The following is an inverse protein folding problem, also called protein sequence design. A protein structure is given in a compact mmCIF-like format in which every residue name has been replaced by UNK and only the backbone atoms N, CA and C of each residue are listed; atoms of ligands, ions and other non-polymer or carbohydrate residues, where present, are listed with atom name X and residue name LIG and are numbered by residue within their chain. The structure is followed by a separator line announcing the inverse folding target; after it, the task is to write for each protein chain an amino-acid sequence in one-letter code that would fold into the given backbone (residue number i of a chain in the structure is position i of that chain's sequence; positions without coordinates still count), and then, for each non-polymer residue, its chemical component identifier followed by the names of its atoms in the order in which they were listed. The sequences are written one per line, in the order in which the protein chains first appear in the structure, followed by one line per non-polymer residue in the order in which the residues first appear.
data_IF_459020089152
#
_entry.id   IF_459020089152
#
_cell.length_a   1.000
_cell.length_b   1.000
_cell.length_c   1.000
_cell.angle_alpha   90.00
_cell.angle_beta   90.00
_cell.angle_gamma   90.00
#
_symmetry.space_group_name_H-M   'P 1'
#
loop_
_entity.id
_entity.type
_entity.pdbx_description
1 polymer ?
#
# COMPACT_ATOMS: atom_id res chain seq x y z
N UNK A 1 -9.32 -16.01 -17.83
CA UNK A 1 -7.98 -15.68 -18.31
C UNK A 1 -7.64 -15.07 -17.24
N UNK A 2 -7.31 -15.25 -15.74
CA UNK A 2 -6.63 -14.19 -15.05
C UNK A 2 -5.18 -13.79 -15.14
N UNK A 3 -4.94 -12.21 -15.73
CA UNK A 3 -4.02 -11.47 -15.72
C UNK A 3 -3.57 -11.56 -14.77
N UNK A 4 -2.20 -12.36 -14.60
CA UNK A 4 -1.07 -12.06 -13.92
C UNK A 4 -0.96 -10.40 -13.71
N UNK A 5 -1.47 -9.76 -12.53
CA UNK A 5 -1.19 -8.55 -12.57
C UNK A 5 0.42 -8.69 -12.26
N UNK A 6 1.36 -7.70 -13.49
CA UNK A 6 2.84 -7.76 -13.24
C UNK A 6 2.88 -7.15 -12.16
N UNK A 7 3.93 -7.43 -11.45
CA UNK A 7 4.82 -6.57 -10.75
C UNK A 7 4.84 -5.65 -10.73
N UNK A 8 4.69 -4.30 -9.97
CA UNK A 8 5.55 -3.09 -9.76
C UNK A 8 6.30 -3.21 -8.78
N UNK A 9 7.11 -3.23 -9.43
CA UNK A 9 8.55 -2.63 -9.01
C UNK A 9 8.80 -1.59 -8.57
N UNK A 10 9.11 -1.00 -7.46
CA UNK A 10 9.54 0.55 -7.65
C UNK A 10 11.02 0.45 -6.91
N UNK A 11 12.05 0.79 -7.24
CA UNK A 11 13.26 0.32 -7.40
C UNK A 11 13.29 -1.31 -6.83
N UNK A 12 13.46 -1.44 -5.98
CA UNK A 12 14.13 -2.96 -5.32
C UNK A 12 12.82 -3.40 -4.50
N UNK A 13 12.15 -2.64 -4.35
CA UNK A 13 10.97 -2.80 -3.37
C UNK A 13 9.78 -3.86 -4.18
N UNK A 14 9.67 -5.34 -4.12
CA UNK A 14 8.53 -5.83 -4.67
C UNK A 14 7.03 -5.29 -3.51
N UNK A 15 5.95 -4.24 -3.93
CA UNK A 15 4.54 -4.09 -3.39
C UNK A 15 4.24 -4.74 -3.12
N UNK A 16 3.85 -5.88 -4.43
CA UNK A 16 3.08 -6.96 -4.16
C UNK A 16 3.06 -8.20 -3.25
N UNK A 17 4.68 -8.60 -3.29
CA UNK A 17 4.87 -9.23 -2.06
C UNK A 17 4.33 -8.54 -0.63
N UNK A 18 4.94 -7.40 -0.02
CA UNK A 18 4.56 -6.55 1.09
C UNK A 18 2.52 -6.84 1.16
N UNK A 19 2.25 -6.24 0.03
CA UNK A 19 0.55 -6.51 0.26
C UNK A 19 0.27 -7.77 0.84
N UNK A 20 0.64 -8.55 -0.20
CA UNK A 20 0.24 -10.25 0.44
C UNK A 20 0.61 -10.29 2.10
N UNK A 21 1.66 -10.44 2.31
CA UNK A 21 2.33 -10.52 3.54
C UNK A 21 1.26 -9.55 3.98
N UNK A 22 0.81 -8.39 4.10
CA UNK A 22 0.03 -7.74 5.09
C UNK A 22 -1.72 -8.25 5.15
N UNK A 23 -1.85 -8.50 4.42
CA UNK A 23 -3.33 -9.01 4.25
C UNK A 23 -3.56 -10.40 4.37
N UNK A 24 -2.46 -11.35 4.28
CA UNK A 24 -2.59 -13.01 5.13
C UNK A 24 -2.64 -13.17 6.34
N UNK A 25 -3.14 -12.13 7.33
CA UNK A 25 -2.91 -12.39 8.69
C UNK A 25 -3.77 -13.17 9.08
N UNK A 26 -3.68 -13.96 9.71
CA UNK A 26 -4.37 -15.26 10.74
C UNK A 26 -5.04 -14.42 11.81
N UNK A 27 -6.24 -14.34 12.21
CA UNK A 27 -7.22 -13.95 13.28
C UNK A 27 -6.57 -14.10 15.01
N UNK A 28 -5.48 -14.82 14.59
CA UNK A 28 -4.93 -15.18 16.33
C UNK A 28 -3.28 -14.34 15.54
N UNK A 29 -2.65 -13.90 15.02
CA UNK A 29 -1.39 -13.23 14.79
C UNK A 29 -1.80 -12.23 14.79
N UNK A 30 -0.72 -11.41 15.94
CA UNK A 30 -0.85 -10.04 16.45
C UNK A 30 0.34 -9.57 15.97
N UNK A 31 1.33 -9.58 15.38
CA UNK A 31 2.62 -9.22 14.47
C UNK A 31 2.44 -10.02 13.45
N UNK A 32 3.17 -9.17 12.62
CA UNK A 32 3.83 -9.43 10.88
C UNK A 32 4.94 -8.77 10.55
N UNK A 33 6.22 -9.77 10.52
CA UNK A 33 7.22 -9.19 10.02
C UNK A 33 7.31 -8.31 8.46
N UNK A 34 8.02 -7.48 9.29
CA UNK A 34 7.89 -5.94 7.81
C UNK A 34 9.17 -5.50 8.07
N UNK A 35 10.04 -5.50 6.82
CA UNK A 35 11.32 -4.77 7.66
C UNK A 35 11.06 -3.88 7.77
N UNK A 36 12.65 -3.08 8.75
CA UNK A 36 12.26 -1.57 8.33
C UNK A 36 12.55 -1.01 7.50
N UNK A 37 13.80 -1.47 6.38
CA UNK A 37 13.54 -0.80 5.01
C UNK A 37 12.35 -0.79 4.13
N UNK A 38 11.86 -1.94 3.78
CA UNK A 38 10.32 -2.00 3.26
C UNK A 38 9.18 -0.77 4.12
N UNK A 39 9.40 -0.60 5.19
CA UNK A 39 8.68 0.16 5.79
C UNK A 39 9.35 1.94 5.14
N UNK A 40 10.42 2.15 5.34
CA UNK A 40 11.03 3.21 5.37
C UNK A 40 10.58 3.64 3.47
N UNK A 41 10.81 2.68 2.82
CA UNK A 41 10.73 3.04 1.27
C UNK A 41 9.25 2.72 1.09
N UNK A 42 8.11 2.47 1.51
CA UNK A 42 7.03 2.66 1.29
C UNK A 42 6.86 4.06 2.00
N UNK A 43 7.11 4.34 3.18
CA UNK A 43 6.99 5.64 3.59
C UNK A 43 7.39 7.07 2.46
N UNK A 44 8.44 6.56 1.67
CA UNK A 44 9.27 7.83 0.97
C UNK A 44 8.51 7.32 -0.25
N UNK A 45 7.76 6.23 -1.01
CA UNK A 45 6.81 6.71 -2.08
C UNK A 45 5.51 7.09 -1.62
N UNK A 46 4.76 6.83 -0.84
CA UNK A 46 3.76 7.76 -0.46
C UNK A 46 3.68 9.02 -0.45
N UNK A 47 5.26 9.63 0.43
CA UNK A 47 5.17 11.19 0.31
C UNK A 47 5.19 11.53 -0.74
N UNK A 48 6.17 10.92 -1.69
CA UNK A 48 6.20 11.49 -3.23
C UNK A 48 4.89 11.33 -3.44
N UNK A 49 4.06 10.45 -3.76
CA UNK A 49 2.42 10.56 -4.29
C UNK A 49 1.42 11.73 -3.41
N UNK A 50 1.95 11.82 -2.12
CA UNK A 50 0.96 12.82 -1.61
C UNK A 50 1.40 14.63 -2.21
N UNK A 51 2.68 14.56 -2.37
CA UNK A 51 3.20 16.21 -2.35
C UNK A 51 2.89 16.17 -4.05
N UNK A 52 3.02 15.44 -4.97
CA UNK A 52 2.20 15.45 -6.25
C UNK A 52 1.15 15.67 -6.62
N UNK A 53 0.10 15.00 -5.45
CA UNK A 53 -1.14 15.54 -5.63
C UNK A 53 -1.72 16.99 -5.19
N UNK A 54 -2.41 17.04 -5.18
CA UNK A 54 -3.07 18.40 -4.52
C UNK A 54 -3.53 18.10 -3.39
N UNK A 55 -3.08 19.43 -2.45
CA UNK A 55 -3.78 19.70 -0.84
C UNK A 55 -5.37 19.16 -0.68
N UNK A 56 -6.02 19.90 -1.63
CA UNK A 56 -7.22 18.93 -1.52
C UNK A 56 -7.69 18.70 -2.87
N UNK A 57 -7.98 17.17 -2.40
CA UNK A 57 -8.29 16.48 -3.65
C UNK A 57 -9.87 16.51 -3.96
N UNK A 58 -10.04 16.50 -5.42
CA UNK A 58 -11.05 16.32 -6.61
C UNK A 58 -11.17 15.31 -6.63
N UNK A 59 -12.18 14.52 -5.82
CA UNK A 59 -13.18 13.22 -6.16
C UNK A 59 -14.40 13.07 -6.55
N UNK A 60 -14.44 11.33 -7.70
CA UNK A 60 -15.40 11.61 -8.57
C UNK A 60 -16.25 10.47 -7.61
N UNK A 61 -17.73 10.26 -7.62
CA UNK A 61 -17.83 8.96 -7.53
C UNK A 61 -17.82 7.76 -8.63
N UNK A 62 -18.27 6.48 -8.03
CA UNK A 62 -18.96 6.20 -7.19
C UNK A 62 -17.08 5.59 -6.19
N UNK A 63 -17.26 5.81 -4.88
CA UNK A 63 -16.02 5.92 -3.76
C UNK A 63 -17.15 5.39 -2.46
N UNK A 64 -15.81 4.88 -1.89
CA UNK A 64 -16.40 4.57 -0.02
C UNK A 64 -15.48 5.23 0.69
N UNK A 65 -16.12 6.25 1.43
CA UNK A 65 -15.83 6.90 2.87
C UNK A 65 -15.27 6.55 4.18
N UNK A 66 -14.16 6.36 4.46
CA UNK A 66 -14.31 5.25 6.15
C UNK A 66 -13.40 6.44 6.85
N UNK A 67 -14.38 6.75 7.77
CA UNK A 67 -13.86 7.88 9.24
C UNK A 67 -13.20 7.07 10.08
N UNK A 68 -12.70 7.88 11.36
CA UNK A 68 -11.74 7.07 12.46
C UNK A 68 -13.10 6.23 13.38
N UNK A 69 -13.17 4.93 13.72
CA UNK A 69 -13.89 4.36 14.16
C UNK A 69 -13.70 4.70 15.78
#
# INVERSE_FOLDING_TARGET
MVMRRKSVHYGDLDLNKVISTLVQVKPWQKSIDVTENEVRMICMLARQIFLHQPMLLELEPPLKIAGKH
#
